data_IF_085329821974
#
_entry.id   IF_085329821974
#
_cell.length_a   1.000
_cell.length_b   1.000
_cell.length_c   1.000
_cell.angle_alpha   90.00
_cell.angle_beta   90.00
_cell.angle_gamma   90.00
#
_symmetry.space_group_name_H-M   'P 1'
#
loop_
_entity.id
_entity.type
_entity.pdbx_description
1 polymer ?
#
# COMPACT_ATOMS: atom_id res chain seq x y z
N UNK A 1 6.18 0.56 20.21
CA UNK A 1 5.11 0.83 19.08
C UNK A 1 4.68 -0.61 18.47
N UNK A 2 5.71 -1.52 18.45
CA UNK A 2 5.85 -2.75 18.05
C UNK A 2 5.24 -3.51 19.61
N UNK A 3 5.67 -3.32 20.40
CA UNK A 3 5.54 -3.33 21.79
C UNK A 3 3.70 -3.77 22.33
N UNK A 4 3.64 -2.49 21.98
CA UNK A 4 2.30 -2.35 22.03
C UNK A 4 1.20 -2.97 21.13
N UNK A 5 1.92 -2.97 19.87
CA UNK A 5 0.83 -3.70 18.76
C UNK A 5 0.84 -5.28 19.21
N UNK A 6 2.12 -5.89 19.78
CA UNK A 6 2.00 -7.49 20.30
C UNK A 6 1.23 -7.60 21.08
N UNK A 7 1.44 -6.81 22.06
CA UNK A 7 0.51 -6.91 23.40
C UNK A 7 -1.04 -7.13 23.12
N UNK A 8 -1.44 -6.05 22.47
CA UNK A 8 -2.66 -5.86 21.88
C UNK A 8 -3.23 -7.61 21.46
N UNK A 9 -2.22 -7.70 20.52
CA UNK A 9 -2.71 -9.03 19.77
C UNK A 9 -2.73 -10.60 20.38
N UNK A 10 -1.62 -10.15 21.53
CA UNK A 10 -1.70 -11.54 22.76
C UNK A 10 -2.67 -11.63 23.99
N UNK A 11 -3.77 -10.49 24.29
CA UNK A 11 -4.50 -10.21 24.77
C UNK A 11 -6.12 -10.55 23.97
N UNK A 12 -5.70 -10.24 23.06
CA UNK A 12 -6.49 -10.74 21.90
C UNK A 12 -6.96 -12.05 21.75
N UNK A 13 -5.69 -12.72 22.12
CA UNK A 13 -5.68 -14.44 21.83
C UNK A 13 -5.54 -14.72 20.60
N UNK A 14 -5.50 -13.52 19.36
CA UNK A 14 -4.80 -13.86 17.63
C UNK A 14 -3.72 -15.12 17.85
N UNK A 15 -3.85 -16.15 17.34
CA UNK A 15 -2.39 -16.83 16.79
C UNK A 15 -1.60 -15.80 15.63
N UNK A 16 -0.63 -15.99 16.31
CA UNK A 16 0.83 -15.28 15.34
C UNK A 16 1.76 -16.06 15.07
N UNK A 17 1.46 -17.32 14.73
CA UNK A 17 3.03 -18.23 14.60
C UNK A 17 3.63 -17.99 13.28
N UNK A 18 2.40 -17.36 12.55
CA UNK A 18 3.34 -17.47 10.88
C UNK A 18 3.65 -15.97 11.15
N UNK A 19 3.74 -14.70 12.09
CA UNK A 19 3.71 -13.85 12.03
C UNK A 19 5.01 -12.96 12.54
N UNK A 20 6.01 -12.53 11.43
CA UNK A 20 6.86 -11.66 12.50
C UNK A 20 6.91 -10.62 12.65
N UNK A 21 6.97 -9.58 13.67
CA UNK A 21 7.01 -7.96 13.54
C UNK A 21 8.53 -7.30 13.40
N UNK A 22 8.31 -6.90 12.89
CA UNK A 22 9.67 -6.02 12.75
C UNK A 22 9.80 -4.46 12.54
N UNK A 23 10.32 -4.17 13.64
CA UNK A 23 10.55 -2.55 13.51
C UNK A 23 11.81 -1.76 12.47
N UNK A 24 10.90 -1.09 11.54
CA UNK A 24 12.10 -0.63 10.96
C UNK A 24 11.28 1.10 10.21
N UNK A 25 12.07 1.94 10.05
CA UNK A 25 12.24 2.93 9.07
C UNK A 25 12.47 2.90 7.40
N UNK A 26 11.08 2.82 6.64
CA UNK A 26 11.10 2.93 5.61
C UNK A 26 12.14 3.99 4.80
N UNK A 27 12.31 5.09 5.75
CA UNK A 27 13.48 6.24 4.70
C UNK A 27 14.73 5.46 5.06
N UNK A 28 15.02 5.03 6.02
CA UNK A 28 16.54 4.33 6.14
C UNK A 28 17.26 2.95 5.58
N UNK A 29 16.11 2.30 5.33
CA UNK A 29 16.71 1.15 4.76
C UNK A 29 16.18 -0.07 5.54
N UNK A 30 15.21 -0.58 5.63
CA UNK A 30 14.16 -1.72 5.81
C UNK A 30 14.80 -3.54 5.81
N UNK A 31 15.62 -3.40 4.43
CA UNK A 31 15.78 -4.82 4.15
C UNK A 31 16.73 -5.67 4.83
N UNK A 32 17.73 -5.51 5.84
CA UNK A 32 18.64 -6.09 6.78
C UNK A 32 17.57 -6.13 8.01
N UNK A 33 16.68 -5.51 8.10
CA UNK A 33 15.95 -6.01 9.25
C UNK A 33 14.52 -6.88 8.78
N UNK A 34 14.00 -6.65 7.80
CA UNK A 34 13.42 -8.20 7.04
C UNK A 34 14.51 -9.37 7.11
N UNK A 35 15.83 -9.40 6.07
CA UNK A 35 16.26 -10.41 6.44
C UNK A 35 16.24 -11.58 7.92
N UNK A 36 16.78 -10.46 8.25
CA UNK A 36 17.27 -11.05 9.91
C UNK A 36 16.02 -11.13 10.93
N UNK A 37 14.65 -11.40 10.15
CA UNK A 37 13.53 -11.52 10.67
C UNK A 37 12.91 -12.95 9.73
N UNK A 38 13.38 -13.10 8.85
CA UNK A 38 13.21 -15.03 8.30
C UNK A 38 12.99 -14.34 6.54
N UNK A 39 12.99 -12.96 6.30
CA UNK A 39 12.39 -12.69 4.85
C UNK A 39 13.42 -13.39 3.70
N UNK A 40 13.22 -14.01 3.01
CA UNK A 40 13.98 -14.58 1.55
C UNK A 40 13.55 -13.91 0.70
N UNK A 41 14.81 -13.34 -0.03
CA UNK A 41 14.60 -12.85 -1.37
C UNK A 41 14.51 -13.10 -2.64
N UNK A 42 14.58 -14.57 -2.38
CA UNK A 42 14.68 -15.45 -3.47
C UNK A 42 13.51 -16.04 -3.94
N UNK A 43 12.81 -16.06 -2.60
CA UNK A 43 11.21 -16.43 -2.74
C UNK A 43 10.03 -15.29 -3.13
N UNK A 44 9.35 -15.77 -4.27
CA UNK A 44 8.16 -15.17 -4.52
C UNK A 44 7.14 -14.56 -3.33
N UNK A 45 7.20 -12.97 -3.24
CA UNK A 45 6.59 -12.08 -2.20
C UNK A 45 5.52 -11.67 -2.56
N UNK A 46 4.49 -11.46 -2.02
CA UNK A 46 3.26 -10.32 -2.04
C UNK A 46 3.53 -9.37 -1.33
N UNK A 47 3.57 -7.80 -1.34
CA UNK A 47 4.13 -6.87 -0.35
C UNK A 47 2.50 -6.10 -0.50
N UNK A 48 1.96 -5.36 0.78
CA UNK A 48 1.17 -4.53 0.90
C UNK A 48 1.61 -3.50 1.48
N UNK A 49 1.77 -2.21 1.18
CA UNK A 49 1.68 -0.67 1.15
C UNK A 49 0.25 -0.36 1.58
N UNK A 50 -0.40 -0.41 2.30
CA UNK A 50 -1.72 0.25 2.40
C UNK A 50 -2.00 1.72 3.24
N UNK A 51 -2.12 2.49 3.45
CA UNK A 51 -2.30 3.86 3.90
C UNK A 51 -0.58 4.01 4.19
N UNK A 52 0.32 3.83 3.29
CA UNK A 52 1.58 4.13 3.74
C UNK A 52 1.86 5.66 2.62
N UNK A 53 1.24 5.61 1.13
CA UNK A 53 1.93 6.32 0.20
C UNK A 53 1.44 7.77 0.33
N UNK A 54 0.47 7.98 1.21
CA UNK A 54 0.38 9.12 1.98
C UNK A 54 1.25 10.14 2.40
N UNK A 55 1.98 9.34 3.53
CA UNK A 55 2.80 10.31 4.32
C UNK A 55 4.04 10.60 3.81
N UNK A 56 4.15 9.83 2.90
CA UNK A 56 5.55 9.78 2.38
C UNK A 56 5.59 10.53 0.42
N UNK A 57 6.88 11.69 0.41
CA UNK A 57 7.02 11.97 -0.57
C UNK A 57 6.99 11.43 -1.89
N UNK A 58 6.94 11.82 -3.15
CA UNK A 58 6.73 10.82 -4.33
C UNK A 58 8.22 9.84 -4.37
N UNK A 59 9.12 10.32 -4.76
CA UNK A 59 10.98 10.09 -4.78
C UNK A 59 11.03 9.18 -3.02
N UNK A 60 10.54 9.54 -2.20
CA UNK A 60 10.64 8.34 -0.67
C UNK A 60 10.26 7.08 -1.19
N UNK A 61 8.90 7.31 -1.76
CA UNK A 61 7.43 6.15 -2.24
C UNK A 61 8.14 5.39 -3.09
N UNK A 62 8.97 6.05 -4.37
CA UNK A 62 9.16 5.13 -5.05
C UNK A 62 10.40 4.18 -4.91
N UNK A 63 11.65 5.07 -4.41
CA UNK A 63 12.78 4.33 -3.93
C UNK A 63 12.21 3.30 -3.08
N UNK A 64 11.07 3.59 -2.18
CA UNK A 64 10.73 2.10 -1.34
C UNK A 64 10.36 1.20 -2.24
N UNK A 65 8.93 1.61 -3.15
CA UNK A 65 9.05 0.63 -4.41
C UNK A 65 10.10 -0.44 -5.17
N UNK A 66 11.65 0.57 -6.10
CA UNK A 66 12.19 0.07 -5.74
C UNK A 66 13.33 -1.14 -5.56
N UNK A 67 13.49 -0.41 -3.97
CA UNK A 67 14.26 -1.60 -3.38
C UNK A 67 13.44 -2.79 -2.71
N UNK A 68 12.33 -2.57 -2.50
CA UNK A 68 11.45 -3.89 -2.50
C UNK A 68 11.49 -4.78 -3.69
N UNK A 69 11.77 -4.93 -4.60
CA UNK A 69 11.42 -5.07 -6.34
C UNK A 69 13.18 -5.77 -6.42
N UNK A 70 13.75 -4.36 -5.95
CA UNK A 70 15.15 -4.99 -6.20
C UNK A 70 15.66 -6.14 -5.22
N UNK A 71 15.20 -6.68 -3.80
CA UNK A 71 15.49 -7.34 -3.10
C UNK A 71 14.22 -8.93 -3.08
N UNK A 72 13.62 -8.85 -4.38
CA UNK A 72 12.67 -9.94 -4.14
C UNK A 72 12.73 -10.89 -5.38
N UNK A 73 12.16 -11.82 -5.77
CA UNK A 73 12.31 -12.65 -6.94
C UNK A 73 11.38 -12.36 -7.72
N UNK A 74 11.63 -12.63 -8.65
CA UNK A 74 10.43 -12.34 -10.22
C UNK A 74 9.46 -12.80 -9.95
N UNK A 75 8.45 -12.03 -9.90
CA UNK A 75 6.97 -12.34 -10.16
C UNK A 75 6.10 -11.88 -8.84
N UNK A 76 7.25 -11.52 -7.91
CA UNK A 76 6.82 -10.81 -6.69
C UNK A 76 5.88 -9.87 -6.98
N UNK A 77 4.89 -9.66 -6.23
CA UNK A 77 4.32 -8.61 -6.24
C UNK A 77 3.66 -7.55 -5.39
N UNK A 78 3.08 -5.95 -5.89
CA UNK A 78 2.84 -5.53 -4.58
C UNK A 78 1.75 -4.88 -4.73
N UNK A 79 0.55 -4.51 -3.72
CA UNK A 79 -0.43 -3.83 -3.48
C UNK A 79 -0.07 -2.50 -2.63
N UNK A 80 -0.92 -1.58 -3.16
CA UNK A 80 -0.97 -0.04 -2.58
C UNK A 80 -1.94 0.96 -2.99
N UNK A 81 -2.19 1.93 -1.88
CA UNK A 81 -3.41 2.78 -2.22
C UNK A 81 -2.54 3.97 -2.33
N UNK A 82 -3.21 4.81 -2.79
CA UNK A 82 -2.61 6.24 -3.01
C UNK A 82 -3.60 7.43 -3.30
N UNK A 83 -3.41 8.84 -2.98
CA UNK A 83 -4.40 10.25 -3.14
C UNK A 83 -4.25 10.26 -4.78
N UNK A 84 -4.99 9.86 -5.20
CA UNK A 84 -5.30 10.71 -6.81
C UNK A 84 -5.16 11.58 -6.67
N UNK A 85 -5.09 12.45 -7.75
CA UNK A 85 -4.72 13.64 -8.44
C UNK A 85 -6.14 14.96 -8.88
N UNK A 86 -7.23 13.97 -8.63
CA UNK A 86 -8.34 14.33 -8.57
C UNK A 86 -8.87 15.36 -7.36
N UNK A 87 -9.44 16.24 -7.66
CA UNK A 87 -10.02 17.14 -6.77
C UNK A 87 -11.12 16.18 -6.04
N UNK A 88 -11.48 15.97 -4.80
CA UNK A 88 -12.82 15.64 -4.37
C UNK A 88 -12.40 16.34 -3.03
N UNK A 89 -13.97 16.86 -2.74
CA UNK A 89 -14.42 17.54 -1.22
C UNK A 89 -13.66 16.65 -0.20
N UNK A 90 -14.21 15.72 -0.19
CA UNK A 90 -14.16 14.50 0.97
C UNK A 90 -12.64 15.01 1.34
N UNK A 91 -11.49 14.48 0.07
CA UNK A 91 -10.11 14.39 0.50
C UNK A 91 -9.98 16.11 1.15
N UNK A 92 -9.85 16.92 0.65
CA UNK A 92 -9.89 18.74 1.43
C UNK A 92 -9.90 18.19 2.71
N UNK A 93 -11.32 18.00 3.12
CA UNK A 93 -11.63 17.57 4.43
C UNK A 93 -10.81 16.49 5.35
N UNK A 94 -10.07 15.68 4.86
CA UNK A 94 -9.23 14.44 5.49
C UNK A 94 -8.27 15.24 5.67
N UNK A 95 -7.51 15.81 4.48
CA UNK A 95 -6.27 17.14 4.36
C UNK A 95 -6.28 17.71 5.55
N UNK A 96 -7.00 18.67 6.02
CA UNK A 96 -7.74 19.50 6.72
C UNK A 96 -7.29 18.88 8.45
N UNK A 97 -7.91 17.08 8.50
CA UNK A 97 -8.30 16.68 9.70
C UNK A 97 -6.37 15.79 9.97
N UNK A 98 -5.80 15.81 9.29
CA UNK A 98 -4.87 14.85 9.34
C UNK A 98 -3.49 16.18 9.54
N UNK A 99 -3.71 17.13 8.84
CA UNK A 99 -2.89 18.06 9.10
C UNK A 99 -3.14 18.88 11.09
N UNK A 100 -4.01 19.03 11.10
CA UNK A 100 -4.30 19.01 12.90
C UNK A 100 -3.86 17.91 13.85
N UNK A 101 -3.49 16.86 13.17
CA UNK A 101 -3.08 15.52 14.55
C UNK A 101 -1.43 15.59 13.61
N UNK A 102 -1.03 16.10 13.17
CA UNK A 102 0.71 16.08 12.63
C UNK A 102 1.01 15.09 11.41
N UNK A 103 -0.05 14.41 11.20
CA UNK A 103 -0.06 13.42 10.07
C UNK A 103 -0.58 14.15 8.97
N UNK A 104 0.61 14.50 8.02
CA UNK A 104 0.22 15.76 6.88
C UNK A 104 0.46 15.06 5.97
N UNK A 105 -1.00 14.77 4.81
CA UNK A 105 -0.65 14.03 3.64
C UNK A 105 0.51 14.87 2.80
N UNK A 106 1.52 14.36 2.13
CA UNK A 106 2.96 14.81 1.45
C UNK A 106 2.36 14.27 0.26
N UNK A 107 1.70 13.57 -0.44
CA UNK A 107 2.35 13.78 -1.60
C UNK A 107 0.67 13.04 -2.33
N UNK A 108 0.53 13.37 -3.80
CA UNK A 108 -0.49 13.17 -4.59
C UNK A 108 0.17 12.55 -5.93
N UNK A 109 -0.93 11.67 -6.43
CA UNK A 109 0.08 10.90 -7.84
C UNK A 109 -1.22 10.64 -8.89
N UNK A 110 -0.46 10.91 -9.91
CA UNK A 110 -0.96 11.62 -11.56
C UNK A 110 -0.62 9.47 -11.93
N UNK A 111 -1.73 9.15 -12.72
CA UNK A 111 -1.68 8.05 -13.58
C UNK A 111 -0.08 7.56 -13.98
N UNK A 112 0.67 8.88 -14.82
CA UNK A 112 2.10 8.59 -14.90
C UNK A 112 2.69 8.82 -13.95
N UNK A 113 2.55 9.17 -12.67
CA UNK A 113 3.90 9.01 -11.29
C UNK A 113 3.69 7.61 -11.10
N UNK A 114 2.56 6.55 -11.29
CA UNK A 114 2.57 5.36 -11.00
C UNK A 114 2.91 4.29 -12.23
N UNK A 115 2.79 5.11 -13.40
CA UNK A 115 3.45 4.38 -14.52
C UNK A 115 5.02 4.44 -14.47
N UNK A 116 5.84 5.66 -13.81
CA UNK A 116 7.30 5.78 -14.02
C UNK A 116 7.52 5.21 -12.63
N UNK A 117 6.76 5.15 -11.61
CA UNK A 117 7.40 4.49 -10.35
C UNK A 117 7.46 3.03 -10.51
N UNK A 118 6.73 2.50 -11.61
CA UNK A 118 6.76 0.82 -11.52
C UNK A 118 7.61 0.68 -12.20
N UNK A 119 8.07 1.42 -13.52
CA UNK A 119 9.17 1.34 -14.70
C UNK A 119 10.43 1.29 -14.08
N UNK A 120 10.26 2.61 -12.93
CA UNK A 120 11.70 2.85 -11.93
C UNK A 120 12.44 1.21 -11.58
N UNK A 121 11.26 0.27 -10.94
CA UNK A 121 10.83 -0.81 -9.59
C UNK A 121 11.15 -1.55 -11.02
N UNK A 122 11.20 -1.51 -12.21
CA UNK A 122 11.34 -2.97 -13.08
C UNK A 122 10.18 -3.80 -13.13
N UNK A 123 8.81 -2.77 -12.61
CA UNK A 123 7.89 -3.52 -12.82
C UNK A 123 7.18 -3.40 -13.59
N UNK A 124 5.70 -4.10 -13.90
CA UNK A 124 4.19 -3.79 -14.67
C UNK A 124 3.51 -3.68 -13.83
N UNK A 125 2.40 -2.24 -14.24
CA UNK A 125 0.89 -2.72 -13.46
C UNK A 125 0.64 -3.59 -13.48
N UNK A 126 -0.26 -4.51 -13.30
CA UNK A 126 -1.15 -5.39 -13.07
C UNK A 126 -2.93 -4.95 -13.16
N UNK A 127 -3.01 -3.90 -12.51
CA UNK A 127 -4.15 -3.71 -12.17
C UNK A 127 -4.12 -2.59 -11.25
N UNK A 128 -5.19 -1.61 -11.63
CA UNK A 128 -5.53 0.22 -11.28
C UNK A 128 -6.59 -0.10 -11.44
N UNK A 129 -7.16 0.51 -9.91
CA UNK A 129 -8.82 0.80 -9.51
C UNK A 129 -9.15 1.84 -8.73
N UNK A 130 -9.78 2.67 -9.47
CA UNK A 130 -10.02 4.04 -8.51
C UNK A 130 -11.60 3.55 -7.71
N UNK A 131 -12.17 4.47 -7.12
CA UNK A 131 -13.42 4.26 -5.96
C UNK A 131 -14.49 3.87 -6.81
N UNK A 132 -15.05 4.23 -8.01
CA UNK A 132 -15.93 3.85 -9.12
C UNK A 132 -15.73 2.17 -9.45
N UNK A 133 -14.61 1.79 -9.77
CA UNK A 133 -14.27 0.44 -10.09
C UNK A 133 -14.48 -0.43 -8.79
N UNK A 134 -13.70 0.05 -7.77
CA UNK A 134 -14.37 -0.78 -6.51
C UNK A 134 -15.66 -0.76 -5.99
N UNK A 135 -16.13 0.03 -6.22
CA UNK A 135 -17.82 0.21 -5.78
C UNK A 135 -18.30 -0.92 -6.74
N UNK A 136 -17.89 -1.06 -7.93
CA UNK A 136 -18.64 -2.20 -9.42
C UNK A 136 -18.27 -3.25 -8.55
N UNK A 137 -17.11 -3.51 -8.18
CA UNK A 137 -16.34 -5.01 -8.22
C UNK A 137 -16.72 -5.69 -7.20
N UNK A 138 -16.83 -4.58 -6.11
CA UNK A 138 -16.70 -5.52 -4.84
C UNK A 138 -17.78 -4.77 -3.76
N UNK A 139 -18.45 -3.81 -3.90
CA UNK A 139 -19.50 -3.07 -3.28
C UNK A 139 -21.18 -3.95 -3.77
N UNK A 140 -21.19 -3.64 -5.33
CA UNK A 140 -22.07 -3.46 -5.85
C UNK A 140 -22.97 -4.58 -5.54
N UNK A 141 -22.47 -5.72 -5.24
CA UNK A 141 -23.82 -7.09 -5.07
C UNK A 141 -24.30 -6.91 -3.23
N UNK A 142 -23.07 -6.17 -2.29
CA UNK A 142 -23.75 -5.61 -0.86
C UNK A 142 -24.56 -5.01 -0.99
N UNK A 143 -24.49 -3.63 -2.07
CA UNK A 143 -25.50 -2.43 -1.93
C UNK A 143 -26.85 -2.96 -2.53
N UNK A 144 -26.54 -4.05 -3.57
CA UNK A 144 -28.05 -4.17 -4.38
C UNK A 144 -29.05 -5.17 -2.89
N UNK A 145 -28.56 -5.98 -2.31
CA UNK A 145 -29.08 -6.91 -0.76
C UNK A 145 -29.88 -5.58 -0.65
N UNK A 146 -31.29 -6.19 -0.06
CA UNK A 146 -32.38 -5.61 0.59
C UNK A 146 -31.84 -5.25 1.82
N UNK A 147 -32.52 -4.07 2.31
CA UNK A 147 -31.69 -3.70 3.52
C UNK A 147 -30.15 -3.41 3.64
N UNK A 148 -29.74 -3.89 2.93
CA UNK A 148 -28.15 -3.28 3.24
C UNK A 148 -28.11 -1.93 3.34
N UNK A 149 -26.86 -1.37 3.93
CA UNK A 149 -26.60 -0.24 4.52
C UNK A 149 -25.59 -0.04 3.32
N UNK A 150 -25.53 1.46 2.69
CA UNK A 150 -24.71 1.09 0.93
C UNK A 150 -23.10 1.04 1.54
N UNK A 151 -22.33 0.78 1.06
CA UNK A 151 -20.41 0.85 1.21
C UNK A 151 -19.90 1.62 -0.15
N UNK A 152 -19.43 2.51 -0.31
CA UNK A 152 -18.82 3.00 -1.22
C UNK A 152 -17.27 3.37 -0.64
N UNK A 153 -16.68 3.13 -1.58
CA UNK A 153 -14.81 3.21 -1.78
C UNK A 153 -14.76 4.79 -1.16
N UNK A 154 -13.85 4.72 -0.74
CA UNK A 154 -13.03 6.36 -0.26
C UNK A 154 -12.79 7.29 -1.60
N UNK A 155 -13.42 8.53 -1.96
CA UNK A 155 -13.15 9.22 -2.87
C UNK A 155 -11.60 9.54 -3.03
N UNK A 156 -10.99 9.66 -4.24
CA UNK A 156 -9.77 10.45 -3.91
C UNK A 156 -8.41 9.43 -3.78
N UNK A 157 -9.12 8.19 -3.52
CA UNK A 157 -8.06 7.50 -3.56
C UNK A 157 -8.14 6.13 -4.78
N UNK A 158 -6.67 6.05 -4.74
CA UNK A 158 -6.82 4.50 -6.01
C UNK A 158 -6.24 3.47 -5.23
N UNK A 159 -5.88 2.21 -6.05
CA UNK A 159 -5.40 1.20 -5.21
C UNK A 159 -4.48 0.86 -6.94
N UNK A 160 -3.68 0.33 -6.69
CA UNK A 160 -2.71 -0.39 -7.66
C UNK A 160 -1.96 -1.44 -7.39
N UNK A 161 -1.82 -2.63 -8.03
CA UNK A 161 -1.36 -3.59 -8.09
C UNK A 161 0.03 -3.77 -9.42
N UNK A 162 1.12 -3.81 -8.93
CA UNK A 162 2.35 -4.30 -9.57
C UNK A 162 2.78 -5.63 -9.52
N UNK A 163 3.31 -5.97 -10.46
CA UNK A 163 4.15 -6.91 -10.39
C UNK A 163 5.57 -7.07 -11.29
N UNK A 164 6.39 -7.77 -10.13
CA UNK A 164 8.00 -7.52 -11.00
C UNK A 164 8.34 -7.87 -12.16
N UNK A 165 9.13 -7.51 -13.04
CA UNK A 165 9.11 -8.48 -14.27
C UNK A 165 9.96 -9.63 -14.54
N UNK A 166 10.31 -10.97 -14.98
CA UNK A 166 10.66 -11.74 -15.17
C UNK A 166 12.57 -11.07 -15.45
N UNK A 167 13.04 -11.60 -15.23
CA UNK A 167 14.56 -10.87 -15.47
C UNK A 167 14.90 -11.90 -16.46
N UNK A 168 14.55 -11.88 -17.47
CA UNK A 168 14.48 -12.29 -19.09
C UNK A 168 14.67 -11.50 -19.79
N UNK A 169 15.69 -10.21 -20.22
CA UNK A 169 16.39 -9.51 -21.07
C UNK A 169 17.72 -9.27 -21.44
#
# INVERSE_FOLDING_TARGET
MIEDKVRRIDEAGIDRKNISYVGCDLGKGFIPALLNAGYDPKERTFFSLLGISFYLTQDKFARCVKILFENSASESALVFDFPNDRDCTREQKNRLLAGGTGEEMKARYSHTDIERIAGEAGALIYELADSGDIDRDFFKAHNEMKNAEPILAPEGVSYCLIVKKDGQY
#
